data_IF_838732520388
#
_entry.id   IF_838732520388
#
_cell.length_a   1.000
_cell.length_b   1.000
_cell.length_c   1.000
_cell.angle_alpha   90.00
_cell.angle_beta   90.00
_cell.angle_gamma   90.00
#
_symmetry.space_group_name_H-M   'P 1'
#
loop_
_entity.id
_entity.type
_entity.pdbx_description
1 polymer ?
#
# COMPACT_ATOMS: atom_id res chain seq x y z
N UNK A 1 11.11 9.46 19.67
CA UNK A 1 10.04 8.74 20.17
C UNK A 1 8.96 8.50 19.43
N UNK A 2 8.03 8.03 18.69
CA UNK A 2 6.51 8.45 18.14
C UNK A 2 5.83 7.67 19.01
N UNK A 3 3.98 7.65 18.36
CA UNK A 3 3.14 7.86 19.71
C UNK A 3 3.22 5.85 19.59
N UNK A 4 3.20 5.55 18.57
CA UNK A 4 2.78 3.88 18.49
C UNK A 4 4.00 3.07 18.96
N UNK A 5 5.43 3.59 18.87
CA UNK A 5 6.84 2.90 19.37
C UNK A 5 6.37 3.09 21.32
N UNK A 6 6.29 4.51 21.43
CA UNK A 6 5.97 5.00 23.26
C UNK A 6 4.57 3.62 23.46
N UNK A 7 3.61 3.47 23.09
CA UNK A 7 2.78 2.59 23.08
C UNK A 7 3.59 1.12 23.57
N UNK A 8 4.11 0.46 22.43
CA UNK A 8 4.89 -0.57 22.55
C UNK A 8 6.09 -0.89 23.65
N UNK A 9 6.30 0.39 24.08
CA UNK A 9 7.88 0.51 25.00
C UNK A 9 6.61 0.66 26.78
N UNK A 10 5.50 0.18 26.40
CA UNK A 10 4.42 0.96 27.86
C UNK A 10 4.83 2.51 28.68
N UNK A 11 4.50 3.58 27.57
CA UNK A 11 4.98 4.64 28.05
C UNK A 11 3.44 5.44 28.09
N UNK A 12 2.73 4.73 28.01
CA UNK A 12 1.14 5.10 27.85
C UNK A 12 0.72 3.68 27.48
N UNK A 13 -0.94 3.75 27.96
CA UNK A 13 -1.81 2.83 28.06
C UNK A 13 -3.12 3.33 27.98
N UNK A 14 -4.09 2.78 27.55
CA UNK A 14 -5.99 3.30 26.95
C UNK A 14 -6.10 1.88 27.69
N UNK A 15 -7.49 1.99 28.57
CA UNK A 15 -8.50 1.25 28.32
C UNK A 15 -9.59 0.78 26.85
N UNK A 16 -9.22 1.92 25.99
CA UNK A 16 -9.76 2.04 24.28
C UNK A 16 -8.78 2.59 23.74
N UNK A 17 -7.67 1.74 23.00
CA UNK A 17 -6.84 2.52 22.60
C UNK A 17 -7.35 3.49 21.20
N UNK A 18 -8.32 2.67 20.20
CA UNK A 18 -9.41 3.16 19.10
C UNK A 18 -9.80 4.20 19.70
N UNK A 19 -10.95 4.63 20.32
CA UNK A 19 -11.09 5.72 21.06
C UNK A 19 -10.08 7.17 21.36
N UNK A 20 -9.11 6.80 22.22
CA UNK A 20 -8.05 7.22 22.33
C UNK A 20 -7.42 7.85 20.64
N UNK A 21 -7.55 7.01 19.93
CA UNK A 21 -7.03 7.52 18.61
C UNK A 21 -7.68 8.49 17.72
N UNK A 22 -8.39 7.93 17.84
CA UNK A 22 -10.33 8.75 17.23
C UNK A 22 -10.09 10.61 18.37
N UNK A 23 -9.72 10.61 19.21
CA UNK A 23 -9.83 11.89 20.11
C UNK A 23 -8.71 12.36 19.75
N UNK A 24 -7.53 12.14 19.39
CA UNK A 24 -6.00 12.57 18.95
C UNK A 24 -6.02 12.75 17.55
N UNK A 25 -6.93 11.76 16.75
CA UNK A 25 -7.17 12.93 15.62
C UNK A 25 -8.10 13.85 15.38
N UNK A 26 -9.34 13.86 15.94
CA UNK A 26 -10.11 14.75 16.14
C UNK A 26 -9.49 16.15 16.49
N UNK A 27 -8.62 16.50 17.34
CA UNK A 27 -7.72 17.31 17.96
C UNK A 27 -6.28 17.47 18.09
N UNK A 28 -6.03 17.05 16.33
CA UNK A 28 -4.91 17.30 15.62
C UNK A 28 -4.10 18.85 15.81
N UNK A 29 -5.41 19.78 15.10
CA UNK A 29 -4.77 21.25 15.03
C UNK A 29 -4.37 21.47 16.68
N UNK A 30 -4.73 21.08 17.64
CA UNK A 30 -4.38 21.90 18.89
C UNK A 30 -3.40 21.14 19.57
N UNK A 31 -3.10 19.64 19.56
CA UNK A 31 -1.88 18.81 19.18
C UNK A 31 -0.86 19.18 18.52
N UNK A 32 -0.87 19.57 17.78
CA UNK A 32 -0.14 20.85 16.23
C UNK A 32 0.73 21.89 16.98
N UNK A 33 0.39 22.15 17.85
CA UNK A 33 0.43 23.97 18.08
C UNK A 33 1.33 23.55 19.68
N UNK A 34 1.06 22.32 20.20
CA UNK A 34 1.69 21.96 21.60
C UNK A 34 2.81 21.38 21.67
N UNK A 35 3.00 20.50 20.14
CA UNK A 35 4.56 19.57 19.75
C UNK A 35 5.21 20.38 18.91
N UNK A 36 5.51 21.64 18.80
CA UNK A 36 6.70 22.20 18.09
C UNK A 36 7.75 21.56 18.26
N UNK A 37 8.37 20.64 17.49
CA UNK A 37 10.10 20.22 18.05
C UNK A 37 10.66 21.62 17.85
N UNK A 38 11.61 22.15 18.16
CA UNK A 38 12.96 23.07 18.16
C UNK A 38 13.16 23.20 17.16
N UNK A 39 13.39 24.29 16.31
CA UNK A 39 13.92 24.43 14.70
C UNK A 39 14.96 23.58 14.71
N UNK A 40 16.20 23.15 15.49
CA UNK A 40 17.25 22.60 15.59
C UNK A 40 16.87 21.16 15.29
N UNK A 41 15.88 20.67 15.84
CA UNK A 41 15.76 19.45 16.06
C UNK A 41 14.47 18.94 14.54
N UNK A 42 14.12 19.97 14.03
CA UNK A 42 13.13 19.91 12.56
C UNK A 42 14.38 19.91 11.56
N UNK A 43 15.47 20.65 11.65
CA UNK A 43 16.56 20.47 10.85
C UNK A 43 17.49 19.14 10.69
N UNK A 44 17.54 18.96 12.01
CA UNK A 44 17.89 16.74 12.27
C UNK A 44 17.53 16.20 11.61
N UNK A 45 16.16 16.10 11.91
CA UNK A 45 15.02 14.75 11.77
C UNK A 45 14.65 15.16 9.86
N UNK A 46 14.69 16.48 9.54
CA UNK A 46 14.85 16.77 7.57
C UNK A 46 16.03 16.05 7.29
N UNK A 47 17.05 16.13 7.93
CA UNK A 47 18.35 15.95 7.33
C UNK A 47 18.92 14.23 7.47
N UNK A 48 18.44 13.57 8.97
CA UNK A 48 18.35 11.99 8.85
C UNK A 48 17.61 11.38 8.04
N UNK A 49 16.31 12.47 7.63
CA UNK A 49 15.33 11.79 6.81
C UNK A 49 16.03 11.66 5.51
N UNK A 50 16.44 12.40 5.28
CA UNK A 50 17.05 12.60 3.89
C UNK A 50 18.34 11.72 3.97
N UNK A 51 19.02 11.14 4.65
CA UNK A 51 19.71 11.03 4.52
C UNK A 51 19.78 9.50 4.62
N UNK A 52 18.61 9.20 5.88
CA UNK A 52 18.54 7.50 5.86
C UNK A 52 17.59 6.78 5.26
N UNK A 53 16.44 7.75 4.60
CA UNK A 53 15.49 7.03 4.03
C UNK A 53 15.70 8.02 2.75
N UNK A 54 16.56 8.19 2.02
CA UNK A 54 16.70 8.48 0.98
C UNK A 54 16.29 7.29 -0.55
N UNK A 55 15.29 7.88 -1.33
CA UNK A 55 14.52 7.11 -2.46
C UNK A 55 15.35 6.44 -3.49
N UNK A 56 16.46 6.03 -3.04
CA UNK A 56 17.50 5.01 -3.80
C UNK A 56 16.73 3.69 -4.03
N UNK A 57 16.98 2.81 -4.98
CA UNK A 57 16.74 1.69 -4.83
C UNK A 57 17.15 0.95 -3.78
N UNK A 58 18.19 0.65 -3.13
CA UNK A 58 18.50 0.37 -2.10
C UNK A 58 17.64 0.23 -1.07
N UNK A 59 17.43 1.69 -0.75
CA UNK A 59 16.43 2.34 0.21
C UNK A 59 14.94 2.24 0.01
N UNK A 60 14.56 1.82 -0.79
CA UNK A 60 13.59 1.64 -1.28
C UNK A 60 12.52 0.48 -0.92
N UNK A 61 13.81 -0.60 -1.37
CA UNK A 61 13.79 -1.82 -1.03
C UNK A 61 13.58 -2.53 0.67
N UNK A 62 14.39 -1.94 1.27
CA UNK A 62 14.55 -1.38 2.79
C UNK A 62 13.59 -1.19 3.41
N UNK A 63 13.20 -0.45 3.14
CA UNK A 63 11.41 0.89 3.73
C UNK A 63 10.57 0.34 3.10
N UNK A 64 9.99 -0.91 2.14
CA UNK A 64 9.03 -1.51 1.80
C UNK A 64 9.53 -3.11 2.62
N UNK A 65 10.31 -3.31 2.64
CA UNK A 65 10.63 -5.02 3.05
C UNK A 65 10.17 -4.98 4.91
N UNK A 66 10.80 -3.83 5.11
CA UNK A 66 10.19 -3.36 6.84
C UNK A 66 8.58 -3.33 7.01
N UNK A 67 8.15 -2.25 6.00
CA UNK A 67 6.71 -2.89 6.00
C UNK A 67 5.58 -3.56 6.09
N UNK A 68 6.26 -4.64 4.62
CA UNK A 68 5.50 -6.04 4.13
C UNK A 68 5.77 -7.02 5.08
N UNK A 69 7.72 -6.96 5.17
CA UNK A 69 8.04 -8.43 6.22
C UNK A 69 7.10 -8.71 7.58
N UNK A 70 5.95 -7.94 7.93
CA UNK A 70 4.65 -8.31 9.18
C UNK A 70 4.38 -9.50 8.94
N UNK A 71 4.21 -10.02 7.75
CA UNK A 71 3.75 -11.58 6.99
C UNK A 71 2.63 -11.29 6.09
N UNK A 72 2.10 -12.53 5.38
CA UNK A 72 0.41 -11.85 5.12
C UNK A 72 -0.51 -12.51 5.67
N UNK A 73 -0.24 -13.07 7.03
CA UNK A 73 -1.09 -13.76 8.12
C UNK A 73 -1.47 -12.46 8.26
N UNK A 74 -1.16 -11.25 9.00
CA UNK A 74 -1.38 -10.00 9.69
C UNK A 74 -2.11 -9.35 8.70
N UNK A 75 -1.87 -9.28 7.68
CA UNK A 75 -2.78 -8.47 6.62
C UNK A 75 -4.39 -8.91 6.10
N UNK A 76 -3.84 -10.12 6.18
CA UNK A 76 -5.59 -11.32 5.96
C UNK A 76 -6.12 -10.91 7.12
N UNK A 77 -5.74 -10.86 8.80
CA UNK A 77 -6.78 -10.84 9.71
C UNK A 77 -7.18 -9.42 9.81
N UNK A 78 -6.90 -8.76 9.02
CA UNK A 78 -7.82 -7.23 8.43
C UNK A 78 -8.41 -6.74 7.48
N UNK A 79 -7.71 -7.47 6.31
CA UNK A 79 -7.79 -6.74 4.72
C UNK A 79 -9.05 -7.67 4.34
N UNK A 80 -10.10 -7.32 3.15
CA UNK A 80 -10.47 -7.77 2.51
C UNK A 80 -10.33 -8.69 1.96
N UNK A 81 -11.35 -9.94 1.25
CA UNK A 81 -10.38 -11.13 0.56
C UNK A 81 -9.73 -10.86 -1.00
N UNK A 82 -9.55 -9.60 -1.59
CA UNK A 82 -8.89 -8.97 -2.63
C UNK A 82 -7.69 -8.66 -1.82
N UNK A 83 -7.17 -8.45 -0.60
CA UNK A 83 -6.09 -8.12 -0.38
C UNK A 83 -5.71 -6.55 -0.64
N UNK A 84 -6.39 -5.97 -0.51
CA UNK A 84 -6.31 -4.02 -1.35
C UNK A 84 -5.57 -3.64 -0.53
N UNK A 85 -5.03 -3.16 0.30
CA UNK A 85 -4.26 -2.38 1.07
C UNK A 85 -4.24 -0.94 0.36
N UNK A 86 -5.74 -0.35 -0.03
CA UNK A 86 -5.35 1.47 -0.16
C UNK A 86 -6.55 1.51 -0.06
N UNK A 87 -7.45 2.85 -0.43
CA UNK A 87 -8.90 3.15 -0.42
C UNK A 87 -9.46 2.70 -1.21
N UNK A 88 -10.59 2.22 -0.94
CA UNK A 88 -12.02 1.68 -1.76
C UNK A 88 -12.63 2.75 -2.46
N UNK A 89 -13.39 2.63 -3.27
CA UNK A 89 -14.86 3.36 -3.64
C UNK A 89 -15.89 3.14 -3.12
N UNK A 90 -16.65 3.20 -2.30
CA UNK A 90 -18.03 3.13 -1.74
C UNK A 90 -18.74 3.74 -3.05
N UNK A 91 -19.82 3.26 -3.98
CA UNK A 91 -21.18 3.43 -3.97
C UNK A 91 -22.21 3.69 -3.52
N UNK A 92 -22.37 2.64 -2.37
CA UNK A 92 -23.55 2.58 -1.16
C UNK A 92 -22.90 2.87 -0.08
N UNK A 93 -23.96 3.13 1.07
CA UNK A 93 -23.42 2.94 2.28
C UNK A 93 -23.73 1.42 2.66
N UNK A 94 -24.46 0.36 1.88
CA UNK A 94 -24.94 -1.05 1.91
C UNK A 94 -23.01 -1.91 0.92
N UNK A 95 -22.39 -1.23 0.58
CA UNK A 95 -21.11 -1.86 0.12
C UNK A 95 -20.53 -2.32 1.30
N UNK A 96 -20.16 -3.55 1.26
CA UNK A 96 -18.77 -4.36 1.93
C UNK A 96 -17.36 -3.89 1.45
N UNK A 97 -16.57 -3.73 2.58
CA UNK A 97 -14.78 -3.38 2.00
C UNK A 97 -14.63 -3.61 0.37
N UNK A 98 -15.44 -4.99 0.42
CA UNK A 98 -14.67 -6.11 -0.88
C UNK A 98 -15.23 -5.26 -2.17
N UNK A 99 -16.54 -4.85 -1.97
CA UNK A 99 -17.44 -4.68 -3.00
C UNK A 99 -16.80 -3.29 -3.42
N UNK A 100 -16.37 -2.30 -2.61
CA UNK A 100 -16.07 -0.85 -2.53
C UNK A 100 -14.43 -1.24 -3.35
N UNK A 101 -13.53 -2.10 -2.97
CA UNK A 101 -12.52 -2.54 -3.41
C UNK A 101 -12.70 -2.96 -4.84
N UNK A 102 -13.95 -3.66 -5.72
CA UNK A 102 -13.84 -4.29 -6.71
C UNK A 102 -14.31 -2.90 -7.89
N UNK A 103 -15.36 -2.36 -7.19
CA UNK A 103 -15.79 -0.73 -7.63
C UNK A 103 -14.70 -0.05 -8.08
N UNK A 104 -13.81 0.11 -7.19
CA UNK A 104 -12.69 0.61 -7.70
C UNK A 104 -11.83 0.27 -8.86
N UNK A 105 -11.55 -1.09 -9.01
CA UNK A 105 -10.76 -2.37 -9.89
C UNK A 105 -11.53 -1.52 -11.15
N UNK A 106 -13.05 -2.01 -10.96
CA UNK A 106 -13.83 -1.66 -12.10
C UNK A 106 -13.56 -0.02 -12.90
N UNK A 107 -13.93 1.08 -12.27
CA UNK A 107 -13.45 2.23 -12.46
C UNK A 107 -12.30 2.57 -13.03
N UNK A 108 -11.26 1.56 -12.29
CA UNK A 108 -10.17 2.11 -13.35
C UNK A 108 -10.03 1.34 -14.48
N UNK A 109 -10.40 0.27 -14.35
CA UNK A 109 -10.87 -0.97 -16.00
C UNK A 109 -11.31 -0.34 -16.94
N UNK A 110 -12.23 0.37 -16.86
CA UNK A 110 -13.27 0.99 -17.69
C UNK A 110 -12.85 2.27 -18.03
N UNK A 111 -11.91 3.07 -17.28
CA UNK A 111 -11.30 4.61 -17.88
C UNK A 111 -10.64 4.11 -18.52
N UNK A 112 -9.35 2.54 -18.51
CA UNK A 112 -8.38 3.42 -19.21
C UNK A 112 -8.37 1.91 -20.45
N UNK A 113 -9.31 1.76 -20.59
CA UNK A 113 -10.16 0.40 -21.72
C UNK A 113 -9.26 -0.73 -21.48
N UNK A 114 -9.12 -1.72 -20.32
CA UNK A 114 -8.07 -2.94 -20.72
C UNK A 114 -8.18 -3.71 -21.78
N UNK A 115 -9.08 -3.69 -22.42
CA UNK A 115 -9.74 -5.18 -23.14
C UNK A 115 -8.60 -5.54 -24.01
N UNK A 116 -7.88 -6.70 -24.45
CA UNK A 116 -6.49 -7.02 -25.28
C UNK A 116 -5.51 -6.09 -25.04
N UNK A 117 -5.19 -5.53 -23.55
CA UNK A 117 -3.70 -4.38 -23.61
C UNK A 117 -3.56 -5.35 -23.00
N UNK A 118 -1.62 -4.77 -23.27
CA UNK A 118 -0.72 -4.68 -22.33
C UNK A 118 -0.35 -3.35 -21.29
N UNK A 119 -0.64 -4.27 -20.25
CA UNK A 119 -1.14 -3.52 -18.88
C UNK A 119 0.27 -3.50 -17.73
N UNK A 120 1.11 -2.71 -17.52
CA UNK A 120 2.07 -2.71 -16.41
C UNK A 120 1.44 -1.78 -15.29
N UNK A 121 1.23 -2.99 -14.22
CA UNK A 121 0.89 -2.45 -12.99
C UNK A 121 2.26 -2.43 -12.09
N UNK A 122 2.28 -1.04 -11.29
CA UNK A 122 3.30 -0.62 -10.45
C UNK A 122 2.99 -1.11 -9.36
N UNK A 123 3.34 -2.06 -8.35
CA UNK A 123 3.13 -2.03 -7.12
C UNK A 123 1.63 -2.56 -6.73
N UNK A 124 1.73 -3.81 -7.47
CA UNK A 124 0.78 -4.89 -7.49
C UNK A 124 -0.08 -5.52 -6.57
N UNK A 125 1.13 -5.35 -5.05
CA UNK A 125 0.27 -5.42 -4.05
C UNK A 125 -0.25 -7.29 -3.81
N UNK A 126 -0.63 -7.84 -3.70
CA UNK A 126 -1.30 -9.23 -3.62
C UNK A 126 -1.93 -9.31 -5.28
N UNK A 127 -2.13 -8.84 -5.96
CA UNK A 127 -2.48 -8.93 -7.32
C UNK A 127 -4.04 -9.26 -7.35
N UNK A 128 -4.46 -7.93 -6.68
CA UNK A 128 -5.85 -7.89 -6.58
C UNK A 128 -6.89 -7.11 -7.87
N UNK A 129 -6.08 -6.14 -8.62
CA UNK A 129 -6.10 -4.98 -9.72
C UNK A 129 -5.95 -5.85 -10.79
N UNK A 130 -4.87 -7.30 -10.83
CA UNK A 130 -4.42 -7.97 -12.18
C UNK A 130 -5.22 -9.14 -12.21
N UNK A 131 -6.23 -9.29 -11.21
CA UNK A 131 -6.83 -10.78 -11.04
C UNK A 131 -8.33 -9.73 -11.92
N UNK A 132 -8.64 -9.24 -11.34
CA UNK A 132 -9.84 -8.28 -12.23
C UNK A 132 -9.98 -8.15 -13.41
N UNK A 133 -8.55 -7.27 -13.85
CA UNK A 133 -8.32 -6.73 -15.52
C UNK A 133 -8.01 -8.55 -16.52
N UNK A 134 -7.47 -9.11 -15.86
CA UNK A 134 -7.36 -10.20 -16.37
C UNK A 134 -8.75 -11.16 -17.28
N UNK A 135 -9.30 -10.82 -15.92
CA UNK A 135 -11.27 -11.13 -16.55
C UNK A 135 -11.50 -10.63 -17.02
N UNK A 136 -11.04 -9.38 -17.48
CA UNK A 136 -11.63 -8.30 -18.77
C UNK A 136 -10.98 -8.56 -20.28
N UNK A 137 -9.95 -9.26 -19.84
CA UNK A 137 -9.38 -9.56 -21.02
C UNK A 137 -7.90 -8.96 -21.47
N UNK A 138 -7.38 -8.52 -19.88
CA UNK A 138 -5.91 -7.67 -19.83
C UNK A 138 -4.37 -8.87 -20.29
N UNK A 139 -3.48 -8.70 -20.66
CA UNK A 139 -2.79 -8.97 -20.24
C UNK A 139 -1.55 -8.10 -18.98
N UNK A 140 -1.41 -8.71 -18.14
CA UNK A 140 -0.85 -7.97 -16.71
C UNK A 140 0.48 -8.02 -16.24
N UNK A 141 1.19 -7.43 -16.65
CA UNK A 141 2.46 -7.64 -15.92
C UNK A 141 2.66 -6.86 -14.59
N UNK A 142 3.08 -7.19 -13.62
CA UNK A 142 3.02 -6.86 -12.42
C UNK A 142 4.19 -6.76 -11.35
N UNK A 143 4.35 -5.37 -10.49
CA UNK A 143 5.78 -5.52 -10.28
C UNK A 143 5.37 -5.35 -8.54
N UNK A 144 6.44 -5.75 -7.85
CA UNK A 144 6.45 -5.63 -6.50
C UNK A 144 7.92 -5.77 -6.06
N UNK A 145 8.13 -5.23 -5.02
CA UNK A 145 9.35 -5.72 -4.67
C UNK A 145 9.27 -6.22 -2.77
N UNK A 146 8.35 -6.85 -2.41
CA UNK A 146 8.05 -7.63 -1.37
C UNK A 146 7.73 -9.01 -1.86
N UNK A 147 8.78 -10.10 -1.31
CA UNK A 147 8.61 -11.25 -1.55
C UNK A 147 7.57 -11.67 -1.37
N UNK A 148 6.34 -11.61 -0.15
CA UNK A 148 5.49 -12.56 0.50
C UNK A 148 4.40 -11.73 -0.64
N UNK A 149 4.04 -10.26 -1.06
CA UNK A 149 3.11 -10.31 -2.03
C UNK A 149 3.62 -10.71 -3.87
N UNK A 150 4.65 -11.50 -3.78
CA UNK A 150 5.05 -11.57 -5.40
C UNK A 150 4.53 -13.15 -5.13
N UNK A 151 4.63 -13.79 -4.00
CA UNK A 151 4.75 -15.35 -3.99
C UNK A 151 3.21 -15.18 -3.25
N UNK A 152 2.78 -14.41 -2.76
CA UNK A 152 0.99 -14.28 -2.74
C UNK A 152 0.16 -14.12 -3.99
N UNK A 153 0.71 -13.28 -4.89
CA UNK A 153 0.70 -12.78 -6.18
C UNK A 153 0.45 -13.71 -7.23
N UNK A 154 1.65 -14.33 -7.21
CA UNK A 154 1.70 -15.81 -7.96
C UNK A 154 1.14 -16.84 -7.87
N UNK A 155 1.03 -17.57 -6.28
CA UNK A 155 -0.19 -18.32 -6.87
C UNK A 155 -1.72 -17.83 -6.67
N UNK A 156 -2.04 -16.80 -6.60
CA UNK A 156 -3.05 -16.03 -6.91
C UNK A 156 -3.62 -15.75 -7.94
N UNK A 157 -2.70 -15.75 -9.01
CA UNK A 157 -2.84 -15.52 -10.28
C UNK A 157 -2.67 -16.63 -11.64
N UNK A 158 -2.16 -17.62 -10.72
CA UNK A 158 -1.93 -19.06 -11.37
C UNK A 158 -1.62 -18.81 -12.61
N UNK A 159 -0.49 -18.03 -13.15
CA UNK A 159 0.17 -18.23 -14.32
C UNK A 159 -0.84 -17.36 -15.47
N UNK A 160 -1.99 -16.61 -15.17
CA UNK A 160 -2.68 -15.81 -15.65
C UNK A 160 -1.95 -14.34 -16.04
N UNK A 161 -1.30 -13.84 -15.58
CA UNK A 161 -0.16 -12.68 -15.48
C UNK A 161 1.00 -12.96 -14.93
N UNK A 162 2.18 -11.92 -15.52
CA UNK A 162 3.25 -12.07 -15.48
C UNK A 162 3.68 -11.22 -14.25
N UNK A 163 4.23 -11.92 -12.66
CA UNK A 163 4.54 -11.11 -12.09
C UNK A 163 5.91 -11.01 -11.42
N UNK A 164 6.24 -9.81 -11.44
CA UNK A 164 7.59 -9.71 -11.33
C UNK A 164 8.50 -9.20 -10.23
N UNK A 165 9.80 -9.79 -9.78
CA UNK A 165 10.30 -8.76 -8.35
C UNK A 165 11.22 -7.82 -9.02
N UNK A 166 10.82 -6.71 -9.15
CA UNK A 166 11.66 -5.47 -9.44
C UNK A 166 11.08 -4.18 -9.28
N UNK A 167 12.35 -3.54 -9.30
CA UNK A 167 12.00 -1.86 -8.88
C UNK A 167 11.49 -1.50 -10.49
N UNK A 168 10.50 -0.72 -10.57
CA UNK A 168 9.80 0.00 -11.79
C UNK A 168 10.90 0.77 -12.62
N UNK A 169 11.46 1.02 -11.99
CA UNK A 169 12.51 2.12 -12.30
C UNK A 169 13.75 1.03 -13.47
N UNK A 170 13.90 -0.26 -13.10
CA UNK A 170 14.59 -0.99 -13.78
C UNK A 170 13.77 -1.57 -14.88
N UNK A 171 12.51 -1.73 -15.01
CA UNK A 171 11.53 -2.16 -16.50
C UNK A 171 12.09 -1.57 -17.70
N UNK A 172 11.99 -2.17 -18.76
CA UNK A 172 12.48 -1.67 -19.99
C UNK A 172 11.38 -2.56 -20.85
N UNK A 173 10.63 -1.96 -22.06
CA UNK A 173 9.92 -1.96 -22.74
C UNK A 173 8.53 -0.76 -22.89
N UNK A 174 7.67 -1.68 -23.42
CA UNK A 174 6.61 -0.75 -23.52
C UNK A 174 5.09 -1.08 -23.26
N UNK A 175 4.30 -0.41 -22.67
CA UNK A 175 3.02 -1.15 -22.13
C UNK A 175 1.61 -0.37 -23.19
N UNK A 176 0.82 -0.74 -23.31
CA UNK A 176 -0.29 0.07 -23.33
C UNK A 176 -0.95 1.29 -22.52
N UNK A 177 -0.99 0.28 -21.53
CA UNK A 177 -1.64 1.17 -20.29
C UNK A 177 -0.33 1.05 -19.38
N UNK A 178 -0.65 1.89 -17.77
CA UNK A 178 0.35 1.87 -16.80
C UNK A 178 -0.63 2.37 -15.82
N UNK A 179 -0.92 1.26 -14.74
CA UNK A 179 -1.09 1.32 -13.23
C UNK A 179 -0.36 1.66 -12.14
N UNK A 180 -0.45 2.36 -10.97
CA UNK A 180 -0.01 2.38 -9.49
C UNK A 180 -1.01 3.06 -8.94
#
# INVERSE_FOLDING_TARGET
IGLGEAYHLGFWDSSDVPDFLTYCSLNLSSLKNKGQANFFNKIFFYLHNQLVRANTLYGSKKNILEHYDIGNDFYQSWLDPTMTYSSAIKTSDKDSLMDAQLHKYQRIINKINVQNKDILEIGCGWGGFAEEAIVTGARVTGLTISNEQYDFAKKRLNGNAEILMKDYRTIKGTFDRIVS
#
